data_IF_428148699476
#
_entry.id   IF_428148699476
#
_cell.length_a   1.000
_cell.length_b   1.000
_cell.length_c   1.000
_cell.angle_alpha   90.00
_cell.angle_beta   90.00
_cell.angle_gamma   90.00
#
_symmetry.space_group_name_H-M   'P 1'
#
loop_
_entity.id
_entity.type
_entity.pdbx_description
1 polymer ?
#
# COMPACT_ATOMS: atom_id res chain seq x y z
N UNK A 1 -0.51 -0.07 16.65
CA UNK A 1 -0.06 0.40 15.52
C UNK A 1 1.57 0.04 15.56
N UNK A 2 1.91 -0.77 14.57
CA UNK A 2 3.41 -1.62 13.92
C UNK A 2 3.98 -0.50 13.12
N UNK A 3 4.29 0.03 13.59
CA UNK A 3 5.30 1.03 12.02
C UNK A 3 5.05 2.49 12.49
N UNK A 4 5.50 3.78 12.92
CA UNK A 4 4.78 5.09 13.00
C UNK A 4 5.31 5.65 11.56
N UNK A 5 5.56 4.56 10.06
CA UNK A 5 5.60 5.90 9.08
C UNK A 5 4.44 6.44 8.70
N UNK A 6 4.00 6.82 7.65
CA UNK A 6 2.53 7.83 7.10
C UNK A 6 1.46 7.11 7.53
N UNK A 7 1.67 5.99 6.86
CA UNK A 7 0.22 5.11 6.92
C UNK A 7 -0.02 5.06 8.24
N UNK A 8 0.86 4.03 9.50
CA UNK A 8 1.28 3.61 10.07
C UNK A 8 0.44 5.07 11.97
N UNK A 9 1.03 5.94 11.45
CA UNK A 9 0.79 7.22 12.23
C UNK A 9 -0.93 7.82 11.77
N UNK A 10 -0.88 7.85 10.91
CA UNK A 10 -2.39 8.29 10.14
C UNK A 10 -3.24 7.35 10.84
N UNK A 11 -3.44 6.19 10.75
CA UNK A 11 -4.28 5.25 10.87
C UNK A 11 -4.37 5.47 12.70
N UNK A 12 -2.98 5.00 13.52
CA UNK A 12 -2.94 5.57 14.76
C UNK A 12 -3.82 6.67 15.26
N UNK A 13 -3.54 7.85 14.28
CA UNK A 13 -3.94 9.25 14.93
C UNK A 13 -5.63 9.38 14.85
N UNK A 14 -6.16 8.63 13.71
CA UNK A 14 -7.54 8.72 13.78
C UNK A 14 -8.22 8.13 14.51
N UNK A 15 -7.97 6.66 14.49
CA UNK A 15 -8.40 5.74 15.14
C UNK A 15 -8.37 6.56 16.91
N UNK A 16 -7.08 7.00 17.49
CA UNK A 16 -6.98 7.57 18.53
C UNK A 16 -8.20 8.64 18.94
N UNK A 17 -8.44 9.41 18.05
CA UNK A 17 -9.17 10.42 17.64
C UNK A 17 -10.64 10.14 17.57
N UNK A 18 -10.71 8.85 17.39
CA UNK A 18 -11.99 8.23 17.27
C UNK A 18 -12.52 7.50 18.65
N UNK A 19 -11.48 7.82 19.40
CA UNK A 19 -11.86 7.33 20.65
C UNK A 19 -11.15 5.69 21.28
N UNK A 20 -10.59 4.92 20.36
CA UNK A 20 -9.56 3.91 20.50
C UNK A 20 -8.52 3.79 21.37
N UNK A 21 -8.55 3.42 22.39
CA UNK A 21 -6.82 2.80 22.95
C UNK A 21 -5.81 2.55 21.75
N UNK A 22 -5.14 3.33 21.59
CA UNK A 22 -3.93 3.32 20.63
C UNK A 22 -2.56 3.18 21.13
N UNK A 23 -1.73 1.88 20.69
CA UNK A 23 -0.25 2.26 21.11
C UNK A 23 0.14 2.42 19.63
N UNK A 24 1.00 2.98 19.17
CA UNK A 24 1.93 3.36 17.88
C UNK A 24 3.98 3.32 18.39
N UNK A 25 4.00 2.27 17.86
CA UNK A 25 5.08 1.56 17.90
C UNK A 25 6.20 2.01 16.93
N UNK A 26 7.19 3.16 17.66
CA UNK A 26 8.24 4.03 16.86
C UNK A 26 9.72 3.38 17.98
N UNK A 27 10.65 3.81 16.88
CA UNK A 27 11.96 3.10 17.40
C UNK A 27 12.90 4.81 16.56
N UNK A 28 13.80 4.48 17.23
CA UNK A 28 15.02 5.62 16.84
C UNK A 28 14.49 6.75 17.02
N UNK A 29 15.32 8.02 15.77
CA UNK A 29 15.18 8.98 15.68
C UNK A 29 12.86 9.60 16.39
N UNK A 30 12.39 8.95 15.12
CA UNK A 30 11.34 8.88 15.41
C UNK A 30 10.59 8.75 16.75
N UNK A 31 11.37 7.70 17.30
CA UNK A 31 10.39 7.37 18.53
C UNK A 31 10.64 8.72 19.52
N UNK A 32 11.92 9.39 19.75
CA UNK A 32 12.02 10.63 20.38
C UNK A 32 11.51 11.69 19.45
N UNK A 33 11.38 11.79 18.87
CA UNK A 33 10.27 13.30 18.09
C UNK A 33 8.97 13.28 18.29
N UNK A 34 8.56 11.78 18.38
CA UNK A 34 7.07 11.65 18.62
C UNK A 34 6.83 11.89 20.39
N UNK A 35 7.69 11.28 21.11
CA UNK A 35 7.88 11.48 22.43
C UNK A 35 8.67 13.07 22.97
N UNK A 36 8.93 13.88 21.85
CA UNK A 36 8.61 15.42 22.21
C UNK A 36 7.95 16.32 21.92
N UNK A 37 7.41 16.10 20.21
CA UNK A 37 6.16 16.98 19.95
C UNK A 37 4.80 16.31 19.16
N UNK A 38 4.90 15.05 19.65
CA UNK A 38 3.48 14.44 19.56
C UNK A 38 2.99 13.87 18.45
N UNK A 39 1.97 13.37 18.14
CA UNK A 39 1.94 13.19 16.22
C UNK A 39 1.25 14.71 15.81
N UNK A 40 1.09 15.08 14.86
CA UNK A 40 0.00 16.21 14.47
C UNK A 40 -0.13 15.48 12.54
N UNK A 41 -1.86 15.59 12.25
CA UNK A 41 -2.01 14.96 11.08
C UNK A 41 -2.82 16.17 10.80
N UNK A 42 -2.24 16.40 9.36
CA UNK A 42 -2.81 17.90 8.36
C UNK A 42 -3.53 16.76 7.10
N UNK A 43 -4.96 17.00 7.34
CA UNK A 43 -5.53 16.62 6.04
C UNK A 43 -5.15 17.79 4.74
N UNK A 44 -4.93 17.01 3.36
CA UNK A 44 -4.38 18.30 2.52
C UNK A 44 -6.06 18.84 1.61
N UNK A 45 -6.98 17.82 2.26
CA UNK A 45 -8.28 18.59 1.09
C UNK A 45 -8.59 19.27 2.00
N UNK A 46 -8.82 19.43 3.16
CA UNK A 46 -9.49 20.60 3.90
C UNK A 46 -8.74 21.30 5.08
N UNK A 47 -7.18 21.07 5.37
CA UNK A 47 -6.40 21.66 5.64
C UNK A 47 -6.60 21.66 6.75
N UNK A 48 -7.07 21.11 7.65
CA UNK A 48 -7.84 20.54 9.02
C UNK A 48 -6.36 19.88 10.37
N UNK A 49 -6.12 20.54 11.18
CA UNK A 49 -4.85 19.99 11.40
C UNK A 49 -5.48 19.48 13.11
N UNK A 50 -4.85 18.18 12.98
CA UNK A 50 -5.32 17.39 14.77
C UNK A 50 -4.50 17.01 15.29
N UNK A 51 -3.99 16.70 16.19
CA UNK A 51 -3.10 16.67 17.40
C UNK A 51 -3.49 15.43 18.13
N UNK A 52 -3.68 14.29 17.59
CA UNK A 52 -4.20 13.34 18.16
C UNK A 52 -3.41 12.98 19.74
N UNK A 53 -4.06 12.24 21.07
CA UNK A 53 -3.44 11.77 22.13
C UNK A 53 -3.13 10.33 21.93
N UNK A 54 -2.09 9.75 21.76
CA UNK A 54 -2.09 8.57 21.94
C UNK A 54 -0.68 7.98 22.03
N UNK A 55 -0.75 6.65 23.08
CA UNK A 55 0.52 6.08 23.60
C UNK A 55 1.58 5.32 22.31
N UNK A 56 2.77 6.07 23.04
CA UNK A 56 3.67 5.75 22.00
C UNK A 56 4.94 5.11 22.74
N UNK A 57 5.04 3.73 21.93
CA UNK A 57 5.79 2.44 22.62
C UNK A 57 7.16 2.29 21.68
N UNK A 58 7.70 1.44 22.44
CA UNK A 58 9.64 1.48 21.97
C UNK A 58 9.58 -0.42 21.07
N UNK A 59 8.71 -0.21 21.98
CA UNK A 59 8.41 -2.42 22.16
C UNK A 59 7.54 -2.64 21.98
N UNK A 60 7.39 -4.18 21.32
CA UNK A 60 5.88 -4.78 21.10
C UNK A 60 6.29 -6.04 21.91
N UNK A 61 6.13 -6.17 23.10
CA UNK A 61 6.65 -7.56 24.07
C UNK A 61 5.95 -8.93 23.54
N UNK A 62 6.23 -10.22 24.08
CA UNK A 62 5.32 -11.23 24.19
C UNK A 62 4.01 -11.47 24.51
N UNK A 63 4.23 -10.60 25.54
CA UNK A 63 3.45 -10.54 26.78
C UNK A 63 2.17 -10.03 26.95
N UNK A 64 2.55 -8.43 25.89
CA UNK A 64 1.01 -7.62 25.04
C UNK A 64 -0.29 -7.97 24.91
N UNK A 65 -1.12 -7.34 25.29
CA UNK A 65 -2.63 -7.24 25.10
C UNK A 65 -3.10 -7.02 24.33
N UNK A 66 -3.27 -6.85 23.31
CA UNK A 66 -3.83 -5.66 22.15
C UNK A 66 -5.05 -6.79 21.53
N UNK A 67 -6.23 -6.11 21.00
CA UNK A 67 -7.28 -7.07 20.45
C UNK A 67 -7.02 -7.11 19.20
N UNK A 68 -5.76 -6.03 18.08
CA UNK A 68 -5.72 -5.87 17.15
C UNK A 68 -4.23 -5.49 17.10
N UNK A 69 -3.41 -5.90 16.01
CA UNK A 69 -2.15 -5.26 15.45
C UNK A 69 -2.19 -4.82 14.30
N UNK A 70 -2.21 -4.02 14.32
CA UNK A 70 -1.67 -2.87 12.59
C UNK A 70 -0.57 -3.00 12.54
N UNK A 71 0.19 -3.54 10.79
CA UNK A 71 0.89 -3.79 10.42
C UNK A 71 0.85 -2.88 9.41
N UNK A 72 1.59 -1.45 9.88
CA UNK A 72 2.12 -0.31 8.57
C UNK A 72 3.58 -0.14 8.22
N UNK A 73 4.27 -0.93 7.92
CA UNK A 73 5.50 -1.34 7.68
C UNK A 73 5.86 -1.26 6.10
N UNK A 74 6.64 -0.86 5.70
CA UNK A 74 7.18 -1.31 4.12
C UNK A 74 7.45 -3.02 3.63
N UNK A 75 7.16 -3.49 2.91
CA UNK A 75 7.15 -4.70 2.07
C UNK A 75 8.91 -5.25 2.55
N UNK A 76 9.50 -4.34 2.19
CA UNK A 76 10.91 -4.58 2.81
C UNK A 76 11.42 -5.14 4.21
N UNK A 77 10.53 -4.66 5.21
CA UNK A 77 10.97 -4.60 6.60
C UNK A 77 10.18 -5.85 7.29
N UNK A 78 9.55 -6.61 6.21
CA UNK A 78 8.64 -7.76 7.09
C UNK A 78 9.02 -8.48 7.29
N UNK A 79 10.26 -9.02 6.70
CA UNK A 79 11.54 -10.61 7.40
C UNK A 79 11.67 -10.08 8.96
N UNK A 80 12.17 -8.79 9.34
CA UNK A 80 12.47 -8.18 10.12
C UNK A 80 11.28 -8.38 11.44
N UNK A 81 9.64 -8.24 10.99
CA UNK A 81 8.52 -7.82 12.02
C UNK A 81 8.49 -9.16 12.39
N UNK A 82 8.16 -10.29 11.65
CA UNK A 82 7.13 -11.43 11.63
C UNK A 82 8.21 -11.93 12.95
N UNK A 83 9.37 -12.20 13.08
CA UNK A 83 9.54 -12.76 14.07
C UNK A 83 9.05 -12.04 15.40
N UNK A 84 8.99 -10.81 15.83
CA UNK A 84 8.77 -10.38 16.92
C UNK A 84 7.29 -10.88 17.39
N UNK A 85 6.77 -10.34 16.10
CA UNK A 85 5.11 -10.60 15.95
C UNK A 85 4.53 -12.02 16.22
N UNK A 86 5.34 -13.27 15.93
CA UNK A 86 5.10 -14.22 16.10
C UNK A 86 5.18 -14.84 17.78
N UNK A 87 6.38 -13.85 18.18
CA UNK A 87 6.63 -14.15 19.73
C UNK A 87 5.39 -14.01 20.79
N UNK A 88 4.47 -13.03 20.26
CA UNK A 88 3.54 -12.71 20.72
C UNK A 88 1.88 -13.62 20.29
N UNK A 89 1.85 -14.69 21.37
CA UNK A 89 0.63 -15.22 21.09
C UNK A 89 -0.54 -14.98 21.63
N UNK A 90 -0.76 -13.69 22.55
CA UNK A 90 -1.57 -13.53 23.02
C UNK A 90 -2.76 -12.26 21.90
N UNK A 91 -2.50 -12.03 21.07
CA UNK A 91 -2.69 -11.24 19.95
C UNK A 91 -3.43 -12.37 18.81
N UNK A 92 -4.61 -12.06 19.22
CA UNK A 92 -5.54 -12.89 17.73
C UNK A 92 -5.60 -12.79 16.46
N UNK A 93 -5.52 -11.17 16.13
CA UNK A 93 -5.42 -10.40 15.05
C UNK A 93 -4.30 -9.93 14.56
N UNK A 94 -3.84 -10.06 13.59
CA UNK A 94 -2.88 -9.24 12.62
C UNK A 94 -2.72 -8.72 11.20
N UNK A 95 -3.40 -7.46 11.15
CA UNK A 95 -3.44 -6.59 9.93
C UNK A 95 -2.68 -6.08 9.26
N UNK A 96 -2.02 -7.24 8.03
CA UNK A 96 -0.97 -6.55 6.83
C UNK A 96 -1.70 -5.34 6.70
N UNK A 97 -1.50 -4.04 6.80
CA UNK A 97 -1.60 -2.72 6.00
C UNK A 97 -1.01 -2.40 5.06
N UNK A 98 -0.42 -3.12 4.19
CA UNK A 98 0.90 -2.62 3.44
C UNK A 98 0.97 -3.70 2.16
N UNK A 99 1.89 -3.22 1.17
CA UNK A 99 2.09 -3.71 0.09
C UNK A 99 2.35 -5.01 0.48
N UNK A 100 1.90 -6.02 -0.39
CA UNK A 100 2.38 -7.42 -0.90
C UNK A 100 2.11 -8.45 -2.19
N UNK A 101 2.96 -8.49 -2.82
CA UNK A 101 3.04 -9.15 -4.00
C UNK A 101 3.23 -11.19 -4.23
N UNK A 102 4.49 -10.90 -2.86
CA UNK A 102 4.88 -12.25 -2.99
C UNK A 102 3.71 -13.40 -2.13
N UNK A 103 2.23 -13.01 -1.76
CA UNK A 103 1.68 -13.83 -1.15
C UNK A 103 1.88 -13.79 0.50
N UNK A 104 0.79 -14.54 1.09
CA UNK A 104 0.45 -14.88 2.75
C UNK A 104 1.76 -15.49 2.92
N UNK A 105 1.93 -16.44 1.94
CA UNK A 105 2.26 -17.73 2.84
C UNK A 105 3.63 -17.40 4.13
N UNK A 106 4.38 -16.78 3.67
CA UNK A 106 5.52 -16.31 5.04
C UNK A 106 4.45 -15.94 5.88
N UNK A 107 3.49 -15.47 6.22
CA UNK A 107 2.74 -14.95 6.80
C UNK A 107 1.99 -15.78 7.45
N UNK A 108 1.27 -16.27 6.92
CA UNK A 108 0.82 -17.78 7.29
C UNK A 108 1.65 -18.33 8.40
N UNK A 109 2.96 -18.87 7.77
CA UNK A 109 3.89 -20.02 8.41
C UNK A 109 4.40 -19.23 9.91
N UNK A 110 4.90 -17.49 10.03
CA UNK A 110 5.28 -17.44 10.92
C UNK A 110 3.73 -17.25 12.05
N UNK A 111 2.68 -16.88 11.82
CA UNK A 111 1.60 -16.75 12.56
C UNK A 111 0.42 -17.51 12.94
N UNK A 112 0.46 -18.25 11.66
CA UNK A 112 -1.35 -19.38 11.66
C UNK A 112 -2.12 -18.24 11.02
N UNK A 113 -2.74 -18.82 9.95
CA UNK A 113 -3.63 -18.69 9.68
C UNK A 113 -4.73 -18.05 9.54
N UNK A 114 -5.30 -18.54 10.73
CA UNK A 114 -5.96 -17.61 11.68
C UNK A 114 -5.73 -16.04 12.17
N UNK A 115 -4.42 -15.79 12.24
CA UNK A 115 -4.05 -14.83 12.80
C UNK A 115 -3.64 -13.63 12.03
N UNK A 116 -3.49 -13.59 10.90
CA UNK A 116 -3.39 -13.30 9.74
C UNK A 116 -5.32 -12.41 8.74
N UNK A 117 -4.94 -10.99 8.65
CA UNK A 117 -5.87 -10.23 7.77
C UNK A 117 -4.83 -9.99 6.91
N UNK A 118 -5.07 -9.45 5.72
CA UNK A 118 -4.36 -8.35 4.50
C UNK A 118 -5.50 -7.60 4.17
N UNK A 119 -4.73 -6.19 3.99
CA UNK A 119 -4.84 -5.49 3.87
C UNK A 119 -4.43 -4.30 2.87
N UNK A 120 -4.75 -3.54 2.52
CA UNK A 120 -4.42 -2.42 1.64
C UNK A 120 -4.88 -0.90 2.52
N UNK A 121 -3.68 0.00 2.34
CA UNK A 121 -4.34 1.45 3.04
C UNK A 121 -5.25 2.15 2.00
N UNK A 122 -6.24 2.92 2.30
CA UNK A 122 -7.30 4.11 1.47
C UNK A 122 -6.66 5.42 1.37
N UNK A 123 -5.23 5.53 1.74
CA UNK A 123 -4.80 6.61 2.27
C UNK A 123 -3.11 6.71 1.43
N UNK A 124 -3.03 8.45 0.96
CA UNK A 124 -1.50 8.22 0.71
C UNK A 124 -0.99 9.82 1.91
N UNK A 125 0.23 10.07 1.89
CA UNK A 125 0.45 11.15 1.96
C UNK A 125 2.09 11.33 2.40
N UNK A 126 2.86 12.13 2.85
CA UNK A 126 4.08 12.53 3.20
C UNK A 126 4.43 12.83 4.71
N UNK A 127 5.69 12.73 4.94
CA UNK A 127 5.76 12.98 6.78
C UNK A 127 6.79 14.23 6.44
N UNK A 128 6.81 14.87 7.20
CA UNK A 128 7.90 16.29 7.65
C UNK A 128 7.74 16.06 9.16
N UNK A 129 8.89 15.89 9.72
CA UNK A 129 9.32 15.77 10.92
C UNK A 129 7.75 14.96 11.85
N UNK A 130 7.55 15.68 12.83
CA UNK A 130 6.54 14.86 13.42
C UNK A 130 4.89 15.22 13.03
N UNK A 131 5.04 15.72 12.12
CA UNK A 131 3.56 16.31 11.27
C UNK A 131 3.82 15.34 9.93
N UNK A 132 2.49 14.67 9.58
CA UNK A 132 1.43 13.96 8.59
C UNK A 132 0.75 14.05 7.58
N UNK A 133 1.46 14.92 6.63
CA UNK A 133 0.21 15.45 5.60
C UNK A 133 -0.35 14.24 4.46
N UNK A 134 -1.91 14.34 4.71
CA UNK A 134 -2.40 12.76 4.41
C UNK A 134 -3.63 13.67 3.54
N UNK A 135 -3.96 12.78 2.62
CA UNK A 135 -4.99 12.54 1.70
C UNK A 135 -5.51 11.19 1.58
N UNK A 136 -7.12 11.16 2.05
CA UNK A 136 -7.91 10.11 1.82
C UNK A 136 -8.33 10.23 0.06
N UNK A 137 -7.68 8.85 -0.74
CA UNK A 137 -8.11 8.43 -1.77
C UNK A 137 -9.21 8.05 -1.96
N UNK A 138 -10.44 9.13 -3.09
CA UNK A 138 -11.72 8.76 -3.20
C UNK A 138 -11.71 7.50 -3.78
N UNK A 139 -11.05 6.97 -4.61
CA UNK A 139 -11.07 5.81 -5.71
C UNK A 139 -10.69 4.39 -4.46
N UNK A 140 -10.14 5.10 -3.61
CA UNK A 140 -9.12 3.57 -2.88
C UNK A 140 -9.47 3.93 -1.39
N UNK A 141 -10.73 2.84 -1.54
CA UNK A 141 -10.99 2.53 -0.09
C UNK A 141 -9.73 1.39 0.58
N UNK A 142 -10.09 2.03 2.28
CA UNK A 142 -9.11 1.02 3.04
C UNK A 142 -9.75 -0.59 2.45
N UNK A 143 -8.98 -1.37 1.93
CA UNK A 143 -9.72 -2.82 1.46
C UNK A 143 -8.99 -3.98 2.46
N UNK A 144 -9.17 -5.20 3.08
CA UNK A 144 -9.39 -5.78 4.39
C UNK A 144 -10.06 -7.54 3.50
N UNK A 145 -8.98 -8.47 3.71
CA UNK A 145 -9.63 -9.48 3.30
C UNK A 145 -8.77 -10.66 3.92
N UNK A 146 -9.85 -11.72 4.24
CA UNK A 146 -9.30 -13.08 5.62
C UNK A 146 -8.25 -13.70 4.15
N UNK A 147 -7.26 -14.39 4.29
CA UNK A 147 -6.58 -15.52 3.69
C UNK A 147 -7.59 -16.70 3.56
N UNK A 148 -8.44 -16.76 4.57
CA UNK A 148 -9.64 -17.53 3.88
C UNK A 148 -10.83 -17.26 2.47
N UNK A 149 -10.76 -15.80 2.32
CA UNK A 149 -11.48 -15.83 1.16
C UNK A 149 -13.14 -15.19 1.61
N UNK A 150 -13.53 -15.36 3.33
CA UNK A 150 -14.26 -15.29 3.97
C UNK A 150 -14.82 -13.85 4.64
N UNK A 151 -15.96 -13.38 4.75
CA UNK A 151 -16.23 -11.96 5.34
C UNK A 151 -16.99 -12.50 6.27
N UNK A 152 -15.72 -12.62 7.71
CA UNK A 152 -15.84 -13.14 8.83
C UNK A 152 -16.61 -11.75 9.70
N UNK A 153 -17.02 -11.97 10.74
CA UNK A 153 -17.19 -11.02 12.00
C UNK A 153 -16.35 -10.15 12.82
N UNK A 154 -15.13 -11.15 12.82
CA UNK A 154 -13.92 -9.66 13.38
C UNK A 154 -13.73 -8.92 12.27
N UNK A 155 -13.99 -9.35 10.54
CA UNK A 155 -13.31 -8.02 9.66
C UNK A 155 -14.42 -7.08 9.55
N UNK A 156 -16.19 -7.39 10.18
CA UNK A 156 -16.93 -6.21 10.19
C UNK A 156 -16.70 -5.27 11.27
N UNK A 157 -16.51 -6.35 12.42
CA UNK A 157 -16.20 -5.35 13.85
C UNK A 157 -15.10 -4.48 13.11
N UNK A 158 -13.74 -4.97 12.26
CA UNK A 158 -12.66 -3.95 12.32
C UNK A 158 -12.95 -2.65 11.55
N UNK A 159 -14.29 -3.34 10.09
CA UNK A 159 -14.69 -2.24 9.29
C UNK A 159 -15.42 -1.12 10.13
N UNK A 160 -16.12 -1.54 10.97
CA UNK A 160 -16.86 -0.40 11.77
C UNK A 160 -15.92 0.42 12.90
N UNK A 161 -15.13 0.14 12.92
CA UNK A 161 -13.93 0.72 13.91
C UNK A 161 -13.52 1.46 13.06
N UNK A 162 -12.71 0.85 11.81
CA UNK A 162 -12.22 2.31 10.50
C UNK A 162 -13.13 2.88 10.03
N UNK A 163 -13.67 2.44 10.10
CA UNK A 163 -14.90 3.40 9.42
C UNK A 163 -15.52 4.33 10.91
N UNK A 164 -15.89 4.40 11.78
CA UNK A 164 -15.96 5.41 12.69
C UNK A 164 -14.14 6.74 13.04
N UNK A 165 -13.61 5.95 12.13
CA UNK A 165 -12.11 6.97 12.64
C UNK A 165 -11.89 7.47 11.08
N UNK A 166 -12.86 7.22 10.17
CA UNK A 166 -13.24 8.00 9.10
C UNK A 166 -12.53 7.17 7.65
N UNK A 167 -12.30 6.18 8.00
CA UNK A 167 -11.51 5.78 6.70
C UNK A 167 -13.34 5.03 6.30
N UNK A 168 -13.22 4.95 4.74
CA UNK A 168 -13.68 3.95 4.05
C UNK A 168 -13.45 2.47 3.69
N UNK A 169 -14.04 1.83 4.30
CA UNK A 169 -13.77 0.52 4.06
C UNK A 169 -14.47 -0.93 2.90
N UNK A 170 -13.58 -1.20 2.62
CA UNK A 170 -13.98 -2.14 1.88
C UNK A 170 -13.80 -3.98 2.01
N UNK A 171 -14.16 -4.95 1.36
CA UNK A 171 -13.91 -6.51 1.34
C UNK A 171 -13.35 -6.92 0.09
N UNK A 172 -11.95 -7.74 0.69
CA UNK A 172 -12.19 -8.36 -1.16
C UNK A 172 -12.52 -9.87 -0.55
N UNK A 173 -12.87 -10.59 -1.21
CA UNK A 173 -12.28 -12.49 -1.00
C UNK A 173 -11.44 -12.72 -1.51
N UNK A 174 -10.60 -12.17 -1.97
CA UNK A 174 -9.03 -12.41 -3.28
C UNK A 174 -8.28 -11.07 -3.05
N UNK A 175 -7.88 -11.09 -1.64
CA UNK A 175 -7.37 -10.23 -1.35
C UNK A 175 -5.76 -10.13 -1.97
N UNK A 176 -5.23 -11.58 -1.56
CA UNK A 176 -3.86 -11.88 -2.26
C UNK A 176 -3.57 -11.57 -3.58
N UNK A 177 -4.93 -11.77 -4.70
CA UNK A 177 -4.85 -11.40 -6.03
C UNK A 177 -5.19 -9.91 -6.23
N UNK A 178 -6.05 -8.82 -5.50
CA UNK A 178 -5.71 -7.97 -5.27
C UNK A 178 -4.84 -7.18 -5.15
N UNK A 179 -3.96 -7.65 -4.32
CA UNK A 179 -2.41 -7.00 -3.86
C UNK A 179 -1.48 -7.29 -5.28
N UNK A 180 -1.71 -8.78 -5.93
CA UNK A 180 -1.05 -8.60 -6.95
C UNK A 180 -1.35 -7.75 -7.98
N UNK A 181 -2.22 -7.63 -8.18
CA UNK A 181 -3.43 -6.59 -9.43
C UNK A 181 -2.79 -5.27 -9.09
N UNK A 182 -2.24 -5.52 -8.00
CA UNK A 182 -2.21 -3.85 -7.12
C UNK A 182 -0.42 -3.39 -7.20
N UNK A 183 -0.05 -4.47 -7.06
CA UNK A 183 1.44 -4.64 -7.33
C UNK A 183 1.81 -4.65 -8.72
N UNK A 184 1.24 -5.06 -10.34
CA UNK A 184 1.61 -4.96 -11.22
C UNK A 184 1.11 -3.55 -11.86
N UNK A 185 0.15 -2.82 -11.49
CA UNK A 185 -0.26 -1.34 -11.80
C UNK A 185 0.46 -0.31 -11.14
N UNK A 186 0.62 -0.21 -10.00
CA UNK A 186 1.50 0.49 -8.93
C UNK A 186 3.41 0.10 -9.54
N UNK A 187 3.59 -0.57 -9.92
CA UNK A 187 5.07 -0.97 -10.87
C UNK A 187 5.26 -0.45 -11.95
N UNK A 188 4.01 -0.66 -13.03
CA UNK A 188 3.81 -0.07 -13.90
C UNK A 188 4.18 1.61 -14.31
N UNK A 189 3.14 1.89 -13.03
CA UNK A 189 2.81 3.38 -12.76
C UNK A 189 4.40 4.23 -12.45
N UNK A 190 4.68 3.54 -11.56
CA UNK A 190 6.00 4.10 -11.38
C UNK A 190 7.12 4.01 -12.15
N UNK A 191 7.33 2.64 -13.03
CA UNK A 191 7.84 2.72 -14.08
C UNK A 191 8.04 3.89 -15.28
N UNK A 192 6.89 3.73 -15.99
CA UNK A 192 6.36 4.96 -16.51
C UNK A 192 6.45 6.54 -15.87
N UNK A 193 6.51 6.72 -14.87
CA UNK A 193 6.89 8.13 -14.26
C UNK A 193 8.26 8.22 -14.21
N UNK A 194 9.15 7.27 -13.81
CA UNK A 194 10.33 7.37 -13.81
C UNK A 194 11.01 7.63 -15.12
N UNK A 195 10.19 7.15 -16.42
CA UNK A 195 10.96 7.58 -18.01
C UNK A 195 10.81 9.03 -18.22
N UNK A 196 9.76 9.26 -17.56
CA UNK A 196 8.91 10.76 -18.00
C UNK A 196 9.79 11.36 -16.94
N UNK A 197 10.40 11.50 -16.25
CA UNK A 197 11.29 12.90 -15.57
C UNK A 197 10.73 12.87 -14.01
N UNK A 198 9.78 11.71 -14.19
CA UNK A 198 9.39 12.11 -12.49
C UNK A 198 8.27 12.83 -12.29
N UNK A 199 7.42 12.75 -13.36
CA UNK A 199 6.01 13.76 -13.10
C UNK A 199 4.96 12.78 -14.12
N UNK A 200 3.67 13.04 -13.47
CA UNK A 200 2.42 12.11 -14.20
C UNK A 200 2.37 13.15 -15.58
N UNK A 201 2.06 14.29 -15.61
CA UNK A 201 2.54 15.44 -16.51
C UNK A 201 2.57 15.17 -17.82
N UNK A 202 4.53 14.42 -17.57
CA UNK A 202 5.55 14.38 -18.78
C UNK A 202 5.16 13.00 -19.13
N UNK A 203 4.01 11.89 -18.55
CA UNK A 203 3.66 10.56 -18.78
C UNK A 203 2.34 11.06 -19.81
N UNK A 204 1.50 12.34 -19.35
CA UNK A 204 0.21 12.30 -19.86
C UNK A 204 0.62 12.68 -21.20
N UNK A 205 1.90 14.28 -21.35
CA UNK A 205 1.57 14.53 -22.52
C UNK A 205 2.71 13.59 -23.43
N UNK A 206 3.35 12.76 -23.15
CA UNK A 206 4.50 11.62 -23.99
C UNK A 206 3.82 10.82 -24.98
N UNK A 207 4.03 11.00 -26.05
CA UNK A 207 3.51 10.93 -27.35
C UNK A 207 2.94 8.60 -26.48
N UNK A 208 4.40 7.98 -26.57
CA UNK A 208 4.07 6.88 -26.25
C UNK A 208 3.92 6.41 -24.36
N UNK A 209 4.20 7.61 -23.79
CA UNK A 209 3.80 6.89 -22.07
C UNK A 209 2.80 6.89 -21.72
N UNK A 210 1.77 6.75 -21.79
CA UNK A 210 0.02 6.38 -21.55
C UNK A 210 -0.12 5.35 -22.11
N UNK A 211 -0.05 5.11 -23.70
CA UNK A 211 -0.01 3.96 -24.16
C UNK A 211 0.67 2.94 -24.04
N UNK A 212 2.08 3.09 -23.40
CA UNK A 212 3.25 2.28 -23.01
C UNK A 212 2.52 1.83 -21.67
N UNK A 213 2.51 2.18 -20.97
CA UNK A 213 1.82 1.94 -19.48
C UNK A 213 0.15 1.28 -19.81
N UNK A 214 -0.28 1.43 -20.63
CA UNK A 214 -1.55 0.52 -21.46
C UNK A 214 -1.07 -0.78 -21.63
N UNK A 215 -0.11 -0.97 -21.94
CA UNK A 215 0.32 -2.28 -22.79
C UNK A 215 0.82 -3.05 -21.99
N UNK A 216 2.20 -2.63 -20.70
CA UNK A 216 2.60 -2.66 -19.75
C UNK A 216 1.21 -3.41 -18.76
N UNK A 217 0.76 -2.84 -18.19
CA UNK A 217 -0.60 -2.98 -17.49
C UNK A 217 -1.69 -4.42 -18.28
N UNK A 218 -1.58 -4.48 -19.48
CA UNK A 218 -2.13 -5.64 -19.92
C UNK A 218 -1.49 -6.65 -20.02
N UNK A 219 -0.33 -6.44 -20.08
CA UNK A 219 0.94 -7.73 -20.20
C UNK A 219 0.95 -8.53 -19.23
N UNK A 220 1.18 -7.52 -18.13
CA UNK A 220 0.96 -7.94 -16.89
C UNK A 220 0.26 -8.69 -15.89
N UNK A 221 -1.26 -7.97 -16.67
CA UNK A 221 -2.42 -8.88 -15.60
C UNK A 221 -2.83 -9.82 -17.29
N UNK A 222 -2.38 -10.18 -18.11
CA UNK A 222 -2.55 -11.32 -18.49
C UNK A 222 -1.60 -12.71 -17.90
N UNK A 223 -0.52 -12.15 -17.56
CA UNK A 223 0.49 -13.09 -17.32
C UNK A 223 -0.24 -12.92 -15.77
N UNK A 224 -0.72 -12.72 -14.92
CA UNK A 224 -1.08 -12.82 -13.89
C UNK A 224 -2.25 -13.76 -14.02
N UNK A 225 -3.09 -13.78 -14.84
CA UNK A 225 -4.02 -14.27 -15.40
C UNK A 225 -3.80 -16.05 -15.60
N UNK A 226 -2.61 -16.04 -16.70
CA UNK A 226 -2.19 -17.08 -16.87
C UNK A 226 -1.47 -18.02 -15.64
N UNK A 227 -1.42 -17.33 -14.48
CA UNK A 227 -1.07 -17.95 -13.58
C UNK A 227 -2.28 -18.31 -12.46
N UNK A 228 -3.41 -17.72 -12.72
CA UNK A 228 -4.06 -18.80 -12.45
C UNK A 228 -4.73 -17.45 -11.29
N UNK A 229 -3.57 -16.06 -11.22
CA UNK A 229 -4.66 -15.07 -10.53
C UNK A 229 -5.63 -14.39 -11.13
N UNK A 230 -6.86 -14.00 -10.03
CA UNK A 230 -7.50 -12.84 -11.37
C UNK A 230 -7.53 -11.69 -10.77
N UNK A 231 -8.13 -10.79 -11.71
CA UNK A 231 -7.47 -9.62 -11.65
C UNK A 231 -8.66 -8.71 -10.85
N UNK A 232 -8.41 -8.44 -9.83
CA UNK A 232 -9.18 -7.57 -8.52
C UNK A 232 -8.79 -6.11 -8.56
N UNK A 233 -9.83 -5.26 -8.27
CA UNK A 233 -11.03 -5.24 -8.71
C UNK A 233 -11.37 -5.52 -10.31
N UNK A 234 -12.64 -6.30 -9.85
CA UNK A 234 -12.95 -6.17 -11.67
C UNK A 234 -13.28 -5.22 -12.43
N UNK A 235 -12.92 -4.26 -11.87
CA UNK A 235 -13.41 -2.97 -12.56
C UNK A 235 -11.64 -2.36 -13.52
N UNK A 236 -10.59 -2.86 -13.18
CA UNK A 236 -9.11 -2.88 -13.95
C UNK A 236 -9.70 -4.10 -14.78
N UNK A 237 -9.70 -5.73 -14.40
CA UNK A 237 -9.98 -6.29 -15.54
C UNK A 237 -10.44 -5.60 -16.70
N UNK A 238 -12.11 -4.97 -16.41
CA UNK A 238 -12.85 -4.61 -17.23
C UNK A 238 -12.24 -3.03 -18.56
N UNK A 239 -11.28 -2.39 -17.21
CA UNK A 239 -10.87 -1.49 -18.27
C UNK A 239 -9.79 -1.52 -19.11
N UNK A 240 -8.56 -3.01 -18.37
CA UNK A 240 -7.74 -2.52 -19.20
C UNK A 240 -8.08 -3.97 -20.21
N UNK A 241 -8.07 -4.96 -19.92
CA UNK A 241 -8.97 -6.28 -20.79
C UNK A 241 -9.81 -6.37 -21.49
N UNK A 242 -10.58 -5.79 -21.36
CA UNK A 242 -11.86 -6.35 -22.32
C UNK A 242 -12.65 -4.59 -23.18
N UNK A 243 -12.04 -3.52 -22.61
CA UNK A 243 -12.30 -2.42 -23.11
C UNK A 243 -11.58 -2.21 -24.36
N UNK A 244 -11.61 -1.27 -25.51
CA UNK A 244 -10.55 -1.26 -26.38
C UNK A 244 -9.99 -0.12 -25.97
N UNK A 245 -8.47 -0.34 -26.79
CA UNK A 245 -7.06 -0.20 -26.16
C UNK A 245 -7.58 1.85 -25.75
N UNK A 246 -7.97 2.36 -26.83
CA UNK A 246 -8.08 4.00 -26.71
C UNK A 246 -8.77 4.39 -25.30
N UNK A 247 -9.43 3.10 -24.87
CA UNK A 247 -10.37 3.48 -23.40
C UNK A 247 -9.46 4.15 -22.37
N UNK A 248 -9.00 2.98 -21.84
CA UNK A 248 -8.00 3.38 -20.78
C UNK A 248 -6.97 4.23 -21.16
N UNK A 249 -6.45 4.39 -22.31
CA UNK A 249 -5.59 5.12 -22.68
C UNK A 249 -6.60 6.65 -22.67
N UNK A 250 -7.19 6.83 -23.25
CA UNK A 250 -8.06 8.39 -22.82
C UNK A 250 -8.15 8.56 -21.18
N UNK A 251 -8.58 7.69 -20.56
CA UNK A 251 -8.88 7.41 -19.29
C UNK A 251 -7.40 8.26 -18.21
N UNK A 252 -6.55 7.21 -18.26
CA UNK A 252 -5.31 7.57 -17.81
C UNK A 252 -4.85 8.57 -18.21
N UNK A 253 -5.11 9.22 -19.95
CA UNK A 253 -4.16 10.56 -19.77
C UNK A 253 -4.69 11.68 -19.55
N UNK A 254 -5.95 12.02 -19.45
CA UNK A 254 -6.75 12.88 -19.02
C UNK A 254 -6.64 12.81 -17.32
N UNK A 255 -6.29 11.83 -16.42
CA UNK A 255 -5.99 11.58 -15.18
C UNK A 255 -4.62 11.82 -14.91
N UNK A 256 -3.78 11.70 -15.46
CA UNK A 256 -2.54 11.99 -14.83
C UNK A 256 -2.14 13.52 -15.73
N UNK A 257 -3.01 14.14 -16.06
CA UNK A 257 -2.99 15.66 -16.53
C UNK A 257 -3.40 16.41 -15.35
N UNK A 258 -4.33 16.20 -14.45
CA UNK A 258 -4.89 16.79 -13.35
C UNK A 258 -3.45 16.81 -11.85
N UNK A 259 -3.63 17.55 -11.36
CA UNK A 259 -2.44 17.81 -10.02
C UNK A 259 -2.85 16.81 -8.93
N UNK A 260 -4.24 16.44 -9.09
CA UNK A 260 -4.22 15.01 -7.99
C UNK A 260 -3.49 14.19 -8.28
N UNK A 261 -3.39 13.80 -9.67
CA UNK A 261 -2.38 11.96 -9.97
C UNK A 261 -0.73 12.37 -9.59
N UNK A 262 -0.14 14.13 -9.87
CA UNK A 262 0.78 14.13 -9.12
C UNK A 262 0.99 13.68 -7.48
N UNK A 263 0.24 14.18 -6.88
CA UNK A 263 0.50 14.00 -5.28
C UNK A 263 0.43 12.52 -5.19
N UNK A 264 -0.70 11.54 -5.35
CA UNK A 264 -1.13 10.42 -5.61
C UNK A 264 0.01 9.44 -5.82
N UNK A 265 0.49 9.82 -7.06
CA UNK A 265 1.51 8.63 -7.80
C UNK A 265 3.23 9.47 -7.63
N UNK A 266 3.07 10.14 -8.16
CA UNK A 266 4.64 10.58 -8.57
C UNK A 266 5.27 11.45 -7.18
N UNK A 267 4.91 11.83 -6.59
CA UNK A 267 4.78 12.30 -4.86
C UNK A 267 5.42 10.71 -4.47
N UNK A 268 4.57 9.67 -4.33
CA UNK A 268 4.76 8.46 -3.65
C UNK A 268 5.91 8.18 -4.20
N UNK A 269 6.06 7.70 -5.78
CA UNK A 269 7.01 7.00 -6.26
C UNK A 269 8.41 7.59 -6.06
N UNK A 270 8.15 8.83 -5.62
CA UNK A 270 9.69 9.68 -5.50
C UNK A 270 10.09 9.86 -4.76
N UNK A 271 9.22 8.95 -3.35
CA UNK A 271 9.56 8.90 -1.91
C UNK A 271 9.95 7.66 -1.52
N UNK A 272 9.01 6.20 -2.30
CA UNK A 272 9.21 5.32 -2.03
C UNK A 272 9.92 4.33 -3.31
N UNK A 273 11.00 4.50 -3.60
CA UNK A 273 11.40 4.27 -4.56
C UNK A 273 11.94 2.68 -4.36
N UNK A 274 12.90 2.69 -3.26
CA UNK A 274 12.85 1.15 -2.77
C UNK A 274 11.71 0.06 -2.15
N UNK A 275 10.31 0.64 -1.89
CA UNK A 275 9.35 -0.05 -1.98
C UNK A 275 9.20 -0.43 -3.39
N UNK A 276 8.66 0.47 -4.27
CA UNK A 276 8.35 0.36 -6.05
C UNK A 276 9.64 -1.30 -6.33
N UNK A 277 10.83 -0.84 -5.92
CA UNK A 277 11.51 -2.05 -6.45
C UNK A 277 11.55 -3.51 -5.50
N UNK A 278 11.35 -3.48 -4.59
CA UNK A 278 10.91 -4.60 -3.81
C UNK A 278 9.42 -5.08 -3.94
N UNK A 279 8.91 -4.33 -4.96
CA UNK A 279 6.97 -4.66 -5.40
C UNK A 279 7.58 -5.55 -6.58
N UNK A 280 8.44 -4.95 -7.69
CA UNK A 280 8.79 -5.46 -8.40
C UNK A 280 9.53 -6.78 -8.54
N UNK A 281 10.62 -7.19 -7.48
CA UNK A 281 11.80 -8.39 -6.90
C UNK A 281 9.99 -9.77 -6.77
N UNK A 282 9.00 -8.86 -6.06
CA UNK A 282 7.67 -9.59 -5.65
C UNK A 282 7.21 -10.45 -6.83
N UNK A 283 6.43 -9.59 -7.98
CA UNK A 283 6.01 -9.80 -8.70
C UNK A 283 6.34 -10.70 -9.85
N UNK A 284 7.70 -9.77 -10.09
CA UNK A 284 8.11 -10.21 -11.69
C UNK A 284 8.58 -11.95 -11.85
N UNK A 285 9.24 -12.26 -10.83
CA UNK A 285 9.81 -14.14 -11.12
C UNK A 285 7.85 -15.00 -11.19
N UNK A 286 7.19 -14.32 -10.61
CA UNK A 286 5.56 -15.20 -10.88
C UNK A 286 5.21 -15.07 -12.19
N UNK A 287 5.71 -13.70 -12.29
CA UNK A 287 5.08 -13.59 -13.97
C UNK A 287 5.85 -14.31 -15.07
N UNK A 288 7.24 -14.15 -14.63
CA UNK A 288 8.24 -15.06 -15.85
C UNK A 288 7.87 -16.21 -15.84
N UNK A 289 7.74 -16.62 -14.65
CA UNK A 289 7.53 -18.52 -14.61
C UNK A 289 5.68 -18.83 -15.71
N UNK A 290 5.28 -17.72 -16.17
CA UNK A 290 4.13 -17.97 -17.08
C UNK A 290 4.60 -17.85 -18.69
N UNK A 291 5.54 -17.70 -19.06
CA UNK A 291 6.23 -17.78 -20.32
C UNK A 291 5.70 -16.54 -21.26
N UNK A 292 4.65 -15.49 -20.40
CA UNK A 292 4.33 -14.61 -20.96
C UNK A 292 4.84 -13.47 -21.65
N UNK A 293 5.09 -12.78 -23.18
CA UNK A 293 5.91 -11.82 -23.61
C UNK A 293 5.22 -10.66 -22.53
N UNK A 294 5.88 -9.90 -22.27
CA UNK A 294 6.08 -8.09 -21.30
C UNK A 294 6.85 -7.64 -21.28
N UNK A 295 7.31 -7.25 -23.20
CA UNK A 295 8.29 -6.36 -22.75
C UNK A 295 8.31 -4.94 -22.68
N UNK A 296 7.18 -4.03 -22.49
CA UNK A 296 6.25 -2.72 -22.27
C UNK A 296 6.70 -3.00 -20.39
N UNK A 297 6.37 -4.09 -19.80
CA UNK A 297 6.09 -4.32 -18.52
C UNK A 297 7.77 -4.40 -18.07
N UNK A 298 8.52 -4.84 -18.48
CA UNK A 298 9.78 -5.41 -18.70
C UNK A 298 10.76 -3.94 -18.23
N UNK A 299 10.13 -3.09 -19.96
CA UNK A 299 10.84 -1.69 -20.09
C UNK A 299 10.81 -0.81 -18.67
N UNK A 300 9.23 -1.40 -18.19
CA UNK A 300 9.15 0.15 -16.86
C UNK A 300 9.54 -0.52 -15.95
N UNK A 301 9.71 -1.75 -15.67
CA UNK A 301 10.64 -2.10 -14.63
C UNK A 301 12.02 -2.12 -14.46
N UNK A 302 12.60 -2.19 -15.50
CA UNK A 302 14.47 -2.08 -15.67
C UNK A 302 14.12 -0.54 -15.05
N UNK A 303 13.25 0.83 -15.54
CA UNK A 303 13.07 1.97 -14.66
C UNK A 303 13.04 2.18 -13.68
N UNK A 304 12.30 1.41 -12.58
CA UNK A 304 12.26 1.12 -11.06
C UNK A 304 13.27 0.78 -10.45
N UNK A 305 14.14 0.23 -11.28
CA UNK A 305 15.54 -0.78 -10.30
C UNK A 305 16.20 0.42 -10.87
N UNK A 306 16.68 0.86 -11.98
CA UNK A 306 17.55 1.67 -12.08
C UNK A 306 17.11 3.20 -11.20
N UNK A 307 15.64 3.32 -11.42
CA UNK A 307 16.21 4.87 -10.51
C UNK A 307 17.04 4.96 -9.17
N UNK A 308 17.03 6.01 -8.36
CA UNK A 308 18.00 6.57 -7.52
C UNK A 308 17.70 5.92 -6.24
N UNK A 309 18.23 5.36 -5.67
CA UNK A 309 17.76 5.50 -3.71
C UNK A 309 18.58 6.44 -3.32
N UNK A 310 16.79 6.98 -3.01
CA UNK A 310 16.95 8.78 -1.91
C UNK A 310 16.78 7.60 -0.87
N UNK A 311 18.08 7.68 -0.34
CA UNK A 311 18.61 7.09 0.75
C UNK A 311 18.15 8.38 1.53
N UNK A 312 16.82 8.75 2.41
CA UNK A 312 16.82 9.24 3.41
C UNK A 312 17.47 9.15 4.54
N UNK A 313 19.17 9.58 4.44
CA UNK A 313 19.96 9.07 5.34
C UNK A 313 19.30 9.85 7.07
N UNK A 314 19.38 9.05 7.75
CA UNK A 314 18.56 9.48 9.40
C UNK A 314 17.06 10.53 10.27
#
# INVERSE_FOLDING_TARGET
MFGAGVVGSLYAGRLAAAGQDVALLARGARLAQLRREGLTLVDEASGEETSPRLRIVEEYLPDDIYDVVIVATRADQIAEVLPVLAANRRVSCVIFLQNCASGPANLIAALGRERVVLGFPGAGGAREDARVQYRLIPQQKTMLGEVSGCVTPRLHRIASVLQAAGFPVAFSRRMDAWLKTHAVLVTAIAGAIYLAEGTCANVASGADGVPRLVRAVRQGFHALRTAGVFIEPRKLAILFLWLPFSVPVTYWRRYFAQQEAELIFAQHVRSAGGEMRELVLQVQPQLRGTGCSMPDLNDLWCAVEKAPSINKST
#
